data_IF_667338692003
#
_entry.id   IF_667338692003
#
_cell.length_a   1.000
_cell.length_b   1.000
_cell.length_c   1.000
_cell.angle_alpha   90.00
_cell.angle_beta   90.00
_cell.angle_gamma   90.00
#
_symmetry.space_group_name_H-M   'P 1'
#
loop_
_entity.id
_entity.type
_entity.pdbx_description
1 polymer ?
#
# COMPACT_ATOMS: atom_id res chain seq x y z
N UNK A 1 23.71 13.85 -14.48
CA UNK A 1 22.71 13.32 -13.77
C UNK A 1 22.97 12.04 -12.83
N UNK A 2 21.81 11.83 -12.40
CA UNK A 2 21.67 10.66 -11.56
C UNK A 2 21.66 9.56 -11.91
N UNK A 3 22.48 8.22 -11.72
CA UNK A 3 22.38 7.04 -11.51
C UNK A 3 22.30 6.22 -10.54
N UNK A 4 20.62 5.29 -11.18
CA UNK A 4 20.09 4.40 -10.11
C UNK A 4 20.22 3.49 -10.22
N UNK A 5 20.65 2.61 -9.19
CA UNK A 5 21.11 1.25 -9.21
C UNK A 5 19.84 0.21 -8.35
N UNK A 6 19.40 -0.76 -9.14
CA UNK A 6 18.83 -1.53 -8.84
C UNK A 6 19.09 -2.38 -7.47
N UNK A 7 18.11 -2.11 -6.66
CA UNK A 7 18.60 -2.80 -5.02
C UNK A 7 18.35 -4.33 -5.78
N UNK A 8 16.97 -5.18 -6.18
CA UNK A 8 16.76 -6.00 -6.32
C UNK A 8 16.68 -6.09 -8.00
N UNK A 9 16.90 -7.70 -8.41
CA UNK A 9 16.63 -8.00 -9.85
C UNK A 9 14.98 -7.93 -10.17
N UNK A 10 14.61 -7.50 -11.61
CA UNK A 10 13.74 -7.39 -12.09
C UNK A 10 12.31 -8.30 -11.51
N UNK A 11 12.96 -10.17 -11.59
CA UNK A 11 12.29 -10.62 -11.43
C UNK A 11 11.68 -10.99 -9.58
N UNK A 12 12.77 -10.33 -8.91
CA UNK A 12 12.24 -9.76 -7.43
C UNK A 12 11.54 -9.18 -7.39
N UNK A 13 11.64 -8.05 -8.19
CA UNK A 13 10.63 -6.76 -8.05
C UNK A 13 9.36 -7.48 -8.60
N UNK A 14 9.19 -7.58 -9.58
CA UNK A 14 7.62 -8.85 -10.01
C UNK A 14 7.25 -9.51 -8.83
N UNK A 15 8.44 -10.36 -7.91
CA UNK A 15 7.94 -11.25 -7.33
C UNK A 15 6.70 -10.52 -6.06
N UNK A 16 7.79 -9.26 -5.84
CA UNK A 16 7.24 -8.80 -4.55
C UNK A 16 5.95 -7.61 -5.34
N UNK A 17 5.61 -7.34 -6.37
CA UNK A 17 5.17 -6.55 -6.69
C UNK A 17 3.47 -7.85 -7.10
N UNK A 18 3.37 -8.69 -7.20
CA UNK A 18 2.76 -9.66 -7.47
C UNK A 18 2.11 -10.41 -6.02
N UNK A 19 3.29 -10.44 -4.87
CA UNK A 19 2.95 -10.38 -3.47
C UNK A 19 1.58 -9.49 -3.09
N UNK A 20 2.68 -8.08 -3.12
CA UNK A 20 1.32 -7.08 -2.60
C UNK A 20 0.09 -7.03 -3.62
N UNK A 21 0.30 -6.95 -4.86
CA UNK A 21 -1.23 -7.40 -5.75
C UNK A 21 -2.09 -8.25 -4.75
N UNK A 22 -1.62 -9.05 -5.15
CA UNK A 22 -2.32 -10.57 -4.16
C UNK A 22 -3.04 -9.93 -2.50
N UNK A 23 -2.35 -9.54 -2.17
CA UNK A 23 -2.87 -9.49 -0.56
C UNK A 23 -3.90 -8.39 -0.29
N UNK A 24 -3.89 -7.32 -1.95
CA UNK A 24 -5.29 -6.02 -1.80
C UNK A 24 -6.23 -7.53 -2.24
N UNK A 25 -6.32 -7.70 -3.36
CA UNK A 25 -7.35 -9.16 -3.57
C UNK A 25 -7.82 -10.39 -2.94
N UNK A 26 -7.02 -10.47 -2.13
CA UNK A 26 -7.31 -11.88 -0.98
C UNK A 26 -7.73 -11.37 0.33
N UNK A 27 -6.71 -10.16 0.94
CA UNK A 27 -6.65 -10.05 1.97
C UNK A 27 -7.55 -8.81 2.69
N UNK A 28 -6.83 -7.70 1.85
CA UNK A 28 -7.23 -6.34 2.34
C UNK A 28 -8.71 -6.06 2.04
N UNK A 29 -9.29 -6.72 0.12
CA UNK A 29 -9.97 -6.39 -0.08
C UNK A 29 -10.60 -5.33 -1.25
N UNK A 30 -10.40 -6.00 -2.60
CA UNK A 30 -10.50 -5.00 -3.79
C UNK A 30 -11.21 -4.12 -4.02
N UNK A 31 -12.70 -4.13 -3.51
CA UNK A 31 -13.65 -3.61 -3.80
C UNK A 31 -13.88 -2.37 -2.93
N UNK A 32 -12.88 -2.05 -1.92
CA UNK A 32 -12.71 -0.70 -1.08
C UNK A 32 -11.83 0.31 -1.85
N UNK A 33 -11.01 -0.09 -2.92
CA UNK A 33 -9.91 0.13 -3.82
C UNK A 33 -10.57 0.75 -5.08
N UNK A 34 -11.83 0.27 -5.49
CA UNK A 34 -12.61 0.91 -6.70
C UNK A 34 -12.06 -0.46 -8.12
N UNK A 35 -12.02 0.49 -8.69
CA UNK A 35 -11.06 -0.64 -10.69
C UNK A 35 -9.97 -0.11 -10.57
N UNK A 36 -9.09 0.80 -8.91
CA UNK A 36 -7.61 0.60 -8.87
C UNK A 36 -7.00 -0.75 -8.82
N UNK A 37 -6.08 -1.14 -9.45
CA UNK A 37 -5.16 -1.59 -9.16
C UNK A 37 -3.79 -1.67 -7.98
N UNK A 38 -4.60 -1.62 -6.72
CA UNK A 38 -3.80 -1.48 -5.91
C UNK A 38 -2.63 -2.53 -5.30
N UNK A 39 -1.68 -2.25 -5.27
CA UNK A 39 -0.53 -3.54 -4.43
C UNK A 39 0.11 -2.64 -3.19
N UNK A 40 -0.06 -3.34 -1.67
CA UNK A 40 0.03 -3.44 -1.47
C UNK A 40 0.50 -3.95 0.24
N UNK A 41 0.94 -3.41 1.35
CA UNK A 41 1.59 -4.25 2.54
C UNK A 41 1.27 -3.42 3.86
N UNK A 42 0.15 -4.11 4.81
CA UNK A 42 0.25 -3.43 5.97
C UNK A 42 0.88 -3.96 6.69
N UNK A 43 1.13 -3.30 8.05
CA UNK A 43 2.44 -3.72 9.15
C UNK A 43 2.03 -2.84 10.44
N UNK A 44 2.36 -3.67 11.41
CA UNK A 44 2.32 -2.52 12.75
C UNK A 44 3.86 -2.45 13.27
N UNK A 45 4.08 -1.34 14.11
CA UNK A 45 5.64 -0.92 14.10
C UNK A 45 4.76 -0.77 16.32
N UNK A 46 6.21 -1.40 16.51
CA UNK A 46 5.91 -1.86 17.89
C UNK A 46 6.73 -0.50 18.87
N UNK A 47 5.47 -0.03 20.21
CA UNK A 47 6.03 1.35 20.44
C UNK A 47 6.06 0.94 21.96
N UNK A 48 6.72 1.67 22.41
CA UNK A 48 6.92 0.81 24.46
C UNK A 48 6.38 1.45 24.93
N UNK A 49 4.76 1.84 24.94
CA UNK A 49 3.56 1.48 25.50
C UNK A 49 2.64 1.66 24.50
N UNK A 50 1.57 1.65 25.26
CA UNK A 50 0.17 1.45 24.38
C UNK A 50 0.07 1.17 23.20
N UNK A 51 -0.94 1.09 21.97
CA UNK A 51 -1.41 -0.14 21.05
C UNK A 51 -0.57 0.54 19.93
N UNK A 52 0.34 -0.46 19.16
CA UNK A 52 1.52 -0.45 17.94
C UNK A 52 1.06 0.46 17.03
N UNK A 53 1.49 1.22 16.35
CA UNK A 53 1.56 2.14 15.38
C UNK A 53 0.90 0.94 13.84
N UNK A 54 -0.17 1.59 13.16
CA UNK A 54 -0.67 0.94 12.41
C UNK A 54 -0.12 1.45 10.71
N UNK A 55 0.45 0.93 9.80
CA UNK A 55 0.74 1.30 8.62
C UNK A 55 0.36 0.63 7.44
N UNK A 56 0.05 1.43 6.46
CA UNK A 56 0.00 0.39 4.91
C UNK A 56 0.38 1.33 3.94
N UNK A 57 1.49 0.64 3.01
CA UNK A 57 2.25 0.85 1.90
C UNK A 57 1.43 0.37 0.47
N UNK A 58 1.87 1.34 -0.21
CA UNK A 58 1.61 0.55 -1.86
C UNK A 58 1.81 1.68 -3.22
N UNK A 59 1.37 1.10 -4.07
CA UNK A 59 1.52 2.10 -4.91
C UNK A 59 0.20 1.49 -6.18
N UNK A 60 -0.47 2.25 -7.07
CA UNK A 60 -1.21 1.61 -8.19
C UNK A 60 -0.50 1.50 -9.29
N UNK A 61 -0.52 0.50 -9.68
CA UNK A 61 -0.17 -0.61 -10.24
C UNK A 61 -0.62 -0.16 -11.98
N UNK A 62 -0.37 -0.39 -13.15
CA UNK A 62 -0.59 -0.37 -14.22
C UNK A 62 -1.52 0.49 -14.93
N UNK A 63 -1.12 2.28 -13.84
CA UNK A 63 -2.14 3.33 -14.23
C UNK A 63 -1.51 4.56 -14.99
N UNK A 64 -1.03 4.56 -15.96
CA UNK A 64 -0.20 5.78 -16.48
C UNK A 64 -0.49 7.04 -16.10
N UNK A 65 -2.09 7.25 -15.78
CA UNK A 65 -2.42 8.44 -15.30
C UNK A 65 -2.37 8.98 -14.37
N UNK A 66 -2.59 7.88 -13.29
CA UNK A 66 -2.34 7.81 -11.80
C UNK A 66 -0.77 7.39 -11.30
N UNK A 67 0.34 7.49 -11.71
CA UNK A 67 1.24 6.36 -11.19
C UNK A 67 1.67 6.94 -9.69
N UNK A 68 0.98 6.90 -8.70
CA UNK A 68 0.81 7.20 -7.17
C UNK A 68 1.52 5.63 -6.29
N UNK A 69 2.60 6.21 -5.21
CA UNK A 69 3.20 5.46 -4.29
C UNK A 69 1.95 6.36 -3.41
N UNK A 70 2.20 5.17 -2.10
CA UNK A 70 1.42 6.24 -0.84
C UNK A 70 2.37 5.23 0.62
N UNK A 71 2.00 6.39 1.25
CA UNK A 71 2.13 5.40 3.05
C UNK A 71 1.54 6.13 3.77
N UNK A 72 0.53 5.30 4.54
CA UNK A 72 -0.30 5.59 5.43
C UNK A 72 0.35 5.34 6.59
N UNK A 73 0.22 6.18 7.92
CA UNK A 73 0.88 5.27 9.07
C UNK A 73 -0.41 6.13 10.03
N UNK A 74 -0.94 5.21 10.75
CA UNK A 74 -1.95 5.64 11.87
C UNK A 74 -0.90 5.22 13.17
N UNK A 75 -1.04 6.50 14.26
CA UNK A 75 -0.37 6.25 15.38
C UNK A 75 -1.33 5.61 16.86
N UNK A 76 -0.86 4.71 17.10
CA UNK A 76 -1.40 3.75 18.28
C UNK A 76 -2.75 3.25 17.14
N UNK A 77 -3.17 2.99 15.80
CA UNK A 77 -4.06 1.95 15.63
C UNK A 77 -4.11 1.07 15.39
N UNK A 78 -3.17 0.01 16.16
CA UNK A 78 -3.70 -1.64 15.78
C UNK A 78 -3.40 -1.86 14.66
N UNK A 79 -4.21 -2.72 14.09
CA UNK A 79 -4.06 -3.83 13.01
C UNK A 79 -4.31 -2.59 11.91
N UNK A 80 -3.22 -2.86 10.83
CA UNK A 80 -2.47 -2.13 10.09
C UNK A 80 -3.23 -2.51 8.60
N UNK A 81 -4.23 -3.65 8.28
CA UNK A 81 -4.80 -3.45 6.89
C UNK A 81 -6.01 -2.73 7.46
N UNK A 82 -6.60 -3.30 8.52
CA UNK A 82 -8.03 -2.54 8.82
C UNK A 82 -8.41 -1.08 8.66
N UNK A 83 -7.09 -0.82 9.77
CA UNK A 83 -7.41 0.99 9.93
C UNK A 83 -6.38 1.54 9.28
N UNK A 84 -5.53 1.53 8.81
CA UNK A 84 -4.68 2.47 7.48
C UNK A 84 -5.18 2.12 5.97
N UNK A 85 -5.40 1.16 6.05
CA UNK A 85 -6.04 0.12 4.64
C UNK A 85 -7.13 0.83 4.49
N UNK A 86 -8.55 1.08 5.00
CA UNK A 86 -9.07 1.74 4.59
C UNK A 86 -9.45 3.13 4.85
N UNK A 87 -8.56 4.13 5.21
CA UNK A 87 -7.68 5.56 5.07
C UNK A 87 -7.05 5.49 3.93
N UNK A 88 -5.78 4.93 3.57
CA UNK A 88 -5.43 4.60 1.86
C UNK A 88 -6.19 4.36 0.83
N UNK A 89 -8.07 4.28 1.19
CA UNK A 89 -8.63 3.50 0.05
C UNK A 89 -9.51 4.64 0.04
N UNK A 90 -10.23 5.62 1.11
CA UNK A 90 -10.61 6.86 0.90
C UNK A 90 -9.77 7.94 0.24
N UNK A 91 -8.44 8.04 0.32
CA UNK A 91 -7.49 8.80 -0.12
C UNK A 91 -7.13 8.74 -1.53
N UNK A 92 -7.13 7.59 -2.00
CA UNK A 92 -6.88 7.11 -3.21
C UNK A 92 -7.72 6.91 -4.18
N UNK A 93 -8.92 7.04 -4.02
CA UNK A 93 -10.44 6.99 -4.48
C UNK A 93 -10.64 8.07 -4.72
N UNK A 94 -10.42 9.61 -3.86
CA UNK A 94 -10.60 10.44 -3.55
C UNK A 94 -9.44 11.64 -5.01
N UNK A 95 -8.35 10.49 -4.38
CA UNK A 95 -6.97 11.73 -5.37
C UNK A 95 -7.10 11.20 -6.80
N UNK A 96 -7.69 9.92 -6.99
CA UNK A 96 -7.97 9.20 -8.34
C UNK A 96 -9.27 9.89 -9.03
N UNK A 97 -10.10 10.66 -8.39
CA UNK A 97 -11.24 11.02 -9.28
C UNK A 97 -11.24 12.23 -10.46
N UNK A 98 -11.79 11.77 -10.99
CA UNK A 98 -11.86 12.73 -12.31
C UNK A 98 -12.82 13.90 -12.37
#
# INVERSE_FOLDING_TARGET
GKETYPVFSQSTCQRLKAMMRNNVTSQYGQSQFGDLAVCAKSGTAEVGSGEPHAWFTGFIDDDPDHPLAFVVLVENGGGGAKVAGSIAAKVLLQATAE
#
